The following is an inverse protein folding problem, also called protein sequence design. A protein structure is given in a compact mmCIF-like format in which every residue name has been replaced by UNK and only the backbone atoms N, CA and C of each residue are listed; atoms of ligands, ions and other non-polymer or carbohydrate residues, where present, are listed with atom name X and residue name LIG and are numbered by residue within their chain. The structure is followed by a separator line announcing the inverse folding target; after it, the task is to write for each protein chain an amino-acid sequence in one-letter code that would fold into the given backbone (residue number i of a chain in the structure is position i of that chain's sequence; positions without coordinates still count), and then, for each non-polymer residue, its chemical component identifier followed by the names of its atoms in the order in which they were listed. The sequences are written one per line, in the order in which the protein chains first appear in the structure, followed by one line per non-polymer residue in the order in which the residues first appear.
data_IF_557259818916
#
_entry.id   IF_557259818916
#
_cell.length_a   1.000
_cell.length_b   1.000
_cell.length_c   1.000
_cell.angle_alpha   90.00
_cell.angle_beta   90.00
_cell.angle_gamma   90.00
#
_symmetry.space_group_name_H-M   'P 1'
#
loop_
_entity.id
_entity.type
_entity.pdbx_description
1 polymer ?
#
# COMPACT_ATOMS: atom_id res chain seq x y z
N UNK A 1 -10.30 -27.79 7.32
CA UNK A 1 -9.05 -27.23 6.52
C UNK A 1 -7.23 -27.77 7.63
N UNK A 2 -6.41 -28.39 7.36
CA UNK A 2 -5.78 -29.33 8.08
C UNK A 2 -4.56 -28.19 7.99
N UNK A 3 -3.41 -28.26 8.02
CA UNK A 3 -1.91 -27.76 8.46
C UNK A 3 -1.59 -27.51 7.11
N UNK A 4 -0.53 -26.53 6.72
CA UNK A 4 -0.20 -26.52 5.03
C UNK A 4 1.10 -27.81 5.51
N UNK A 5 1.25 -28.20 5.86
CA UNK A 5 2.47 -29.90 6.05
C UNK A 5 1.59 -30.94 6.11
N UNK A 6 0.32 -31.23 5.91
CA UNK A 6 0.04 -32.48 6.54
C UNK A 6 -0.03 -33.46 4.72
N UNK A 7 0.39 -32.31 3.49
CA UNK A 7 0.50 -33.13 2.32
C UNK A 7 -0.46 -32.32 1.20
N UNK A 8 -1.28 -31.41 1.92
CA UNK A 8 -2.72 -30.94 0.99
C UNK A 8 -1.85 -30.22 0.18
N UNK A 9 -0.98 -29.12 0.45
CA UNK A 9 -0.05 -28.41 -0.49
C UNK A 9 1.25 -28.51 -1.00
N UNK A 10 1.76 -28.03 -1.96
CA UNK A 10 2.79 -28.06 -2.77
C UNK A 10 3.48 -26.75 -2.51
N UNK A 11 5.14 -27.00 -2.34
CA UNK A 11 6.21 -25.86 -2.42
C UNK A 11 6.47 -25.62 -3.62
N UNK A 12 6.98 -24.25 -3.84
CA UNK A 12 6.81 -23.21 -2.91
C UNK A 12 5.34 -22.70 -2.53
N UNK A 13 5.44 -21.78 -1.20
CA UNK A 13 3.96 -22.00 -0.91
C UNK A 13 4.41 -20.54 0.13
N UNK A 14 3.64 -19.27 -0.47
CA UNK A 14 3.25 -18.15 0.85
C UNK A 14 2.71 -18.40 1.46
N UNK A 15 2.42 -17.96 2.65
CA UNK A 15 1.54 -18.14 3.80
C UNK A 15 1.22 -16.57 4.55
N UNK A 16 0.21 -16.31 5.09
CA UNK A 16 -0.07 -15.01 5.79
C UNK A 16 -0.73 -15.29 6.91
N UNK A 17 0.25 -15.27 7.88
CA UNK A 17 0.23 -15.28 9.22
C UNK A 17 -1.44 -14.32 9.91
N UNK A 18 -1.98 -15.15 10.53
CA UNK A 18 -3.11 -13.98 11.20
C UNK A 18 -3.03 -13.33 12.03
N UNK A 19 -2.48 -13.90 13.19
CA UNK A 19 -2.32 -13.21 14.13
C UNK A 19 -1.05 -11.64 13.49
N UNK A 20 -0.53 -11.34 12.70
CA UNK A 20 0.45 -10.79 12.31
C UNK A 20 -0.42 -9.62 11.37
N UNK A 21 -0.97 -10.25 10.48
CA UNK A 21 -2.34 -9.53 10.19
C UNK A 21 -2.89 -8.63 10.70
N UNK A 22 -3.89 -9.36 11.61
CA UNK A 22 -4.59 -8.58 12.61
C UNK A 22 -4.14 -7.39 13.62
N UNK A 23 -3.23 -7.66 13.77
CA UNK A 23 -2.09 -7.20 15.20
C UNK A 23 -1.69 -6.04 14.02
N UNK A 24 -1.22 -5.80 12.78
CA UNK A 24 -0.86 -4.71 11.74
C UNK A 24 -2.11 -4.08 11.50
N UNK A 25 -3.14 -4.41 11.20
CA UNK A 25 -4.40 -3.59 10.97
C UNK A 25 -5.40 -3.12 12.20
N UNK A 26 -4.88 -3.66 13.35
CA UNK A 26 -5.26 -3.36 14.98
C UNK A 26 -4.25 -1.70 15.20
N UNK A 27 -3.01 -2.20 14.98
CA UNK A 27 -2.17 -1.26 15.29
C UNK A 27 -2.33 0.38 14.39
N UNK A 28 -2.50 0.01 13.42
CA UNK A 28 -2.52 1.31 11.92
C UNK A 28 -4.05 2.23 12.74
N UNK A 29 -5.25 1.12 12.84
CA UNK A 29 -6.47 2.04 13.16
C UNK A 29 -6.49 2.47 13.94
N UNK A 30 -5.78 1.91 15.27
CA UNK A 30 -5.38 2.56 16.72
C UNK A 30 -4.32 4.13 16.28
N UNK A 31 -3.54 4.15 16.00
CA UNK A 31 -2.39 5.11 15.18
C UNK A 31 -3.70 6.12 14.99
N UNK A 32 -4.30 5.88 14.30
CA UNK A 32 -4.67 7.04 12.84
C UNK A 32 -6.09 7.63 13.91
N UNK A 33 -6.74 6.99 15.01
CA UNK A 33 -7.30 7.09 15.66
C UNK A 33 -7.10 7.95 17.22
N UNK A 34 -5.85 7.88 17.69
CA UNK A 34 -5.59 8.56 18.70
C UNK A 34 -4.77 9.68 18.02
N UNK A 35 -4.23 10.07 16.78
CA UNK A 35 -3.77 11.26 16.10
C UNK A 35 -4.87 11.93 15.22
N UNK A 36 -6.46 11.83 15.44
CA UNK A 36 -7.68 12.68 15.02
C UNK A 36 -7.46 12.04 13.38
N UNK A 37 -7.06 11.38 13.13
CA UNK A 37 -6.22 11.31 11.68
C UNK A 37 -7.70 9.95 10.87
N UNK A 38 -8.03 10.56 9.91
CA UNK A 38 -8.94 9.10 8.97
C UNK A 38 -7.75 7.82 8.55
N UNK A 39 -8.04 6.99 7.99
CA UNK A 39 -7.42 6.36 7.62
C UNK A 39 -7.85 5.32 5.78
N UNK A 40 -7.27 5.41 4.88
CA UNK A 40 -7.47 4.87 4.06
C UNK A 40 -6.56 4.19 3.08
N UNK A 41 -6.41 2.67 3.80
CA UNK A 41 -5.25 1.92 3.57
C UNK A 41 -5.08 1.87 2.17
N UNK A 42 -3.52 1.77 1.62
CA UNK A 42 -3.83 1.44 0.34
C UNK A 42 -3.75 -0.06 0.06
N UNK A 43 -4.91 -0.17 -0.95
CA UNK A 43 -5.01 -1.69 -1.59
C UNK A 43 -4.38 -2.58 -2.63
N UNK A 44 -3.42 -1.40 -2.96
CA UNK A 44 -2.95 -1.48 -4.40
C UNK A 44 -1.57 -2.67 -3.39
N UNK A 45 -1.17 -3.05 -2.53
CA UNK A 45 -0.50 -4.09 -1.96
C UNK A 45 -0.78 -5.55 -1.97
N UNK A 46 -1.95 -5.51 -1.89
CA UNK A 46 -2.74 -6.60 -1.56
C UNK A 46 -4.22 -7.59 -2.33
N UNK A 47 -4.99 -6.19 -2.84
CA UNK A 47 -6.16 -6.43 -3.95
C UNK A 47 -6.86 -7.77 -3.41
N UNK A 48 -7.00 -7.58 -2.20
CA UNK A 48 -8.03 -8.81 -1.44
C UNK A 48 -9.28 -8.50 -0.78
N UNK A 49 -10.02 -8.90 -0.74
CA UNK A 49 -11.23 -9.11 -0.49
C UNK A 49 -11.16 -9.28 1.40
N UNK A 50 -10.62 -10.24 1.08
CA UNK A 50 -10.33 -10.73 2.59
C UNK A 50 -9.69 -9.68 3.76
N UNK A 51 -8.84 -9.02 2.99
CA UNK A 51 -7.82 -8.12 3.66
C UNK A 51 -8.30 -6.76 3.76
N UNK A 52 -9.46 -6.19 2.94
CA UNK A 52 -10.19 -5.03 2.77
C UNK A 52 -11.26 -5.13 3.74
N UNK A 53 -11.25 -5.87 3.63
CA UNK A 53 -12.92 -6.53 4.84
C UNK A 53 -12.67 -6.08 6.07
N UNK A 54 -11.50 -6.73 6.45
CA UNK A 54 -10.61 -6.60 7.74
C UNK A 54 -10.40 -5.56 8.11
N UNK A 55 -9.75 -4.45 7.32
CA UNK A 55 -9.20 -3.39 7.28
C UNK A 55 -10.41 -2.06 7.49
N UNK A 56 -11.85 -2.56 6.88
CA UNK A 56 -12.66 -1.74 6.57
C UNK A 56 -13.63 -1.77 8.10
N UNK A 57 -13.67 -3.13 8.37
CA UNK A 57 -14.20 -3.60 10.11
C UNK A 57 -13.85 -2.87 11.32
N UNK A 58 -12.40 -2.64 11.08
CA UNK A 58 -11.33 -1.76 11.44
C UNK A 58 -12.01 -0.42 11.68
N UNK A 59 -12.48 0.30 10.81
CA UNK A 59 -12.61 1.95 10.74
C UNK A 59 -12.00 2.36 9.74
N UNK A 60 -11.53 2.11 8.72
CA UNK A 60 -11.15 2.25 7.30
C UNK A 60 -12.00 3.26 7.05
N UNK A 61 -11.91 4.64 6.51
CA UNK A 61 -12.38 5.28 5.77
C UNK A 61 -13.02 4.64 4.24
N UNK A 62 -12.50 4.33 4.08
CA UNK A 62 -12.30 3.63 2.28
C UNK A 62 -11.27 2.76 1.72
N UNK A 63 -10.72 2.65 0.65
CA UNK A 63 -9.46 2.41 -0.08
C UNK A 63 -9.16 3.08 -0.68
N UNK A 64 -7.48 2.65 -0.64
CA UNK A 64 -6.71 3.80 -1.54
C UNK A 64 -6.38 2.41 -2.61
N UNK A 65 -6.29 3.26 -4.18
CA UNK A 65 -5.91 1.98 -5.10
C UNK A 65 -4.96 3.04 -6.46
N UNK A 66 -4.47 2.70 -7.05
CA UNK A 66 -3.47 3.16 -7.68
C UNK A 66 -4.13 3.36 -8.95
N UNK A 67 -4.92 2.74 -9.58
CA UNK A 67 -5.67 2.67 -11.11
C UNK A 67 -7.09 2.57 -10.78
N UNK A 68 -8.06 2.68 -11.83
CA UNK A 68 -9.33 2.62 -11.83
C UNK A 68 -9.79 0.99 -12.29
N UNK A 69 -8.63 0.28 -12.73
CA UNK A 69 -9.03 -1.29 -12.67
C UNK A 69 -9.28 -1.85 -11.42
N UNK A 70 -8.15 -0.99 -10.53
CA UNK A 70 -7.95 -1.56 -9.06
C UNK A 70 -8.79 -1.35 -8.28
N UNK A 71 -9.74 0.13 -8.97
CA UNK A 71 -10.87 1.06 -8.04
C UNK A 71 -12.44 -0.72 -8.42
N UNK A 72 -12.00 -0.84 -9.76
CA UNK A 72 -13.55 -1.99 -9.57
C UNK A 72 -13.29 -3.00 -8.80
N UNK A 73 -12.03 -3.48 -8.17
CA UNK A 73 -11.69 -4.23 -7.02
C UNK A 73 -12.45 -3.44 -5.91
N UNK A 74 -11.62 -2.41 -5.78
CA UNK A 74 -12.21 -1.94 -4.81
C UNK A 74 -13.48 -1.88 -4.12
N UNK A 75 -14.02 -1.88 -5.29
CA UNK A 75 -15.67 -1.09 -5.39
C UNK A 75 -16.26 -2.59 -5.49
N UNK A 76 -16.00 -3.47 -5.88
CA UNK A 76 -16.28 -5.00 -5.53
C UNK A 76 -16.33 -5.91 -4.16
N UNK A 77 -15.64 -5.20 -3.42
CA UNK A 77 -14.83 -5.67 -2.30
C UNK A 77 -16.16 -4.94 -0.95
N UNK A 78 -16.99 -3.99 -1.55
CA UNK A 78 -17.88 -3.15 -0.72
C UNK A 78 -17.44 -2.02 0.07
N UNK A 79 -16.27 -1.51 -0.90
CA UNK A 79 -15.93 -0.28 -0.33
C UNK A 79 -16.39 0.96 -0.32
N UNK A 80 -16.47 1.76 1.19
CA UNK A 80 -17.72 2.86 1.17
C UNK A 80 -17.38 4.29 0.09
N UNK A 81 -15.85 3.99 -0.03
CA UNK A 81 -15.12 5.27 -0.63
C UNK A 81 -14.11 4.57 -0.91
N UNK A 82 -13.33 5.25 -2.29
CA UNK A 82 -12.28 4.61 -3.31
C UNK A 82 -11.52 6.25 -3.59
N UNK A 83 -10.59 5.75 -3.05
CA UNK A 83 -9.45 7.20 -3.64
C UNK A 83 -8.48 6.45 -4.63
N UNK A 84 -8.70 6.98 -5.47
CA UNK A 84 -7.26 6.70 -6.75
C UNK A 84 -5.93 7.51 -6.19
N UNK A 85 -5.42 7.42 -6.25
CA UNK A 85 -3.54 8.12 -5.36
C UNK A 85 -3.66 8.16 -6.95
N UNK A 86 -3.75 8.63 -7.85
CA UNK A 86 -3.34 8.55 -9.27
C UNK A 86 -4.03 9.63 -10.26
N UNK A 87 -3.52 10.21 -11.29
CA UNK A 87 -4.66 10.70 -11.96
C UNK A 87 -5.55 9.81 -12.81
N UNK A 88 -6.54 9.68 -13.51
CA UNK A 88 -7.49 9.12 -14.25
C UNK A 88 -7.49 9.76 -15.36
N UNK A 89 -6.88 9.48 -16.49
CA UNK A 89 -7.21 9.60 -18.06
C UNK A 89 -7.66 8.86 -18.61
N UNK A 90 -7.92 7.37 -18.97
CA UNK A 90 -8.44 6.71 -19.38
C UNK A 90 -9.77 7.15 -19.51
N UNK A 91 -10.78 7.30 -20.98
CA UNK A 91 -11.94 7.64 -21.45
C UNK A 91 -13.22 6.34 -20.68
N UNK A 92 -12.22 5.02 -20.63
CA UNK A 92 -12.78 3.91 -20.70
C UNK A 92 -13.14 3.92 -18.55
N UNK A 93 -11.92 4.29 -17.98
CA UNK A 93 -11.83 4.34 -17.08
C UNK A 93 -12.88 5.68 -16.28
N UNK A 94 -13.10 6.75 -16.81
CA UNK A 94 -13.67 7.78 -16.62
C UNK A 94 -15.23 7.82 -16.69
N UNK A 95 -15.83 6.98 -17.73
CA UNK A 95 -17.30 6.48 -17.93
C UNK A 95 -17.60 5.19 -17.10
N UNK A 96 -16.62 4.62 -16.69
CA UNK A 96 -17.30 3.31 -15.88
C UNK A 96 -17.26 4.19 -13.96
N UNK A 97 -15.84 4.81 -14.00
CA UNK A 97 -16.22 5.86 -12.05
C UNK A 97 -17.49 6.90 -12.29
N UNK A 98 -17.77 7.77 -13.34
CA UNK A 98 -19.12 8.25 -13.63
C UNK A 98 -20.52 7.48 -13.46
N UNK A 99 -20.16 6.13 -13.76
CA UNK A 99 -21.54 5.28 -13.02
C UNK A 99 -21.60 4.87 -12.52
N UNK A 100 -20.68 4.66 -11.39
CA UNK A 100 -20.37 4.03 -9.75
C UNK A 100 -21.77 5.21 -9.03
N UNK A 101 -22.16 4.44 -7.90
CA UNK A 101 -22.90 5.52 -6.77
C UNK A 101 -21.82 5.63 -5.85
N UNK A 102 -20.51 4.83 -5.91
CA UNK A 102 -19.61 4.90 -4.44
C UNK A 102 -19.10 6.55 -5.12
N UNK A 103 -18.35 6.83 -4.04
CA UNK A 103 -17.60 8.46 -4.06
C UNK A 103 -16.61 7.65 -4.10
N UNK A 104 -15.41 8.03 -5.59
CA UNK A 104 -14.19 7.73 -6.28
C UNK A 104 -13.68 8.95 -6.32
N UNK A 105 -12.57 9.15 -5.41
CA UNK A 105 -12.02 10.36 -5.72
C UNK A 105 -10.57 10.18 -6.20
N UNK A 106 -10.49 11.29 -7.23
CA UNK A 106 -8.57 11.07 -7.91
C UNK A 106 -8.25 12.20 -7.44
N UNK A 107 -6.66 12.50 -8.19
CA UNK A 107 -5.68 13.55 -8.21
C UNK A 107 -6.18 14.09 -9.89
N UNK A 108 -5.61 15.52 -9.39
CA UNK A 108 -4.86 15.91 -10.39
C UNK A 108 -4.46 17.31 -10.66
N UNK A 109 -3.01 17.51 -11.33
CA UNK A 109 -1.89 17.98 -11.53
C UNK A 109 -1.98 19.21 -12.45
N UNK A 110 -2.88 19.11 -13.24
CA UNK A 110 -2.82 19.56 -14.50
C UNK A 110 -4.31 20.21 -15.11
N UNK A 111 -4.34 21.39 -15.76
CA UNK A 111 -5.51 21.92 -16.60
C UNK A 111 -6.26 20.95 -17.81
N UNK A 112 -4.90 20.30 -18.40
CA UNK A 112 -5.15 19.35 -19.54
C UNK A 112 -5.89 18.01 -18.81
N UNK A 113 -5.76 17.36 -17.54
CA UNK A 113 -6.26 16.36 -17.23
C UNK A 113 -7.82 17.00 -16.19
N UNK A 114 -8.29 17.86 -16.13
CA UNK A 114 -9.01 19.17 -15.53
C UNK A 114 -10.40 18.67 -16.71
N UNK A 115 -9.86 19.58 -18.11
CA UNK A 115 -10.46 19.28 -19.08
C UNK A 115 -10.94 17.44 -19.18
N UNK A 116 -10.10 16.78 -19.42
CA UNK A 116 -10.21 15.55 -19.38
C UNK A 116 -11.84 14.94 -18.79
N UNK A 117 -11.04 15.43 -17.49
CA UNK A 117 -12.36 14.74 -16.57
C UNK A 117 -13.56 15.54 -16.81
N UNK A 118 -13.81 16.72 -16.91
CA UNK A 118 -14.90 17.72 -17.24
C UNK A 118 -15.60 17.10 -18.49
N UNK A 119 -14.98 16.79 -19.75
CA UNK A 119 -15.62 15.99 -20.47
C UNK A 119 -15.84 14.76 -20.62
N UNK A 120 -15.86 14.04 -19.63
CA UNK A 120 -16.41 12.64 -19.32
C UNK A 120 -17.13 12.47 -18.19
N UNK A 121 -17.54 13.86 -17.48
CA UNK A 121 -18.64 14.00 -16.32
C UNK A 121 -20.05 13.46 -16.84
N UNK A 122 -20.13 12.39 -15.66
CA UNK A 122 -21.71 12.37 -15.84
C UNK A 122 -22.91 13.07 -14.91
N UNK A 123 -24.03 12.47 -15.31
CA UNK A 123 -24.83 13.28 -13.76
C UNK A 123 -24.09 14.24 -12.82
N UNK A 124 -23.05 13.55 -12.40
CA UNK A 124 -22.37 14.15 -11.35
C UNK A 124 -20.94 14.98 -11.49
N UNK A 125 -20.35 15.30 -10.46
CA UNK A 125 -19.25 15.94 -11.03
C UNK A 125 -18.21 14.98 -10.47
N UNK A 126 -16.64 14.66 -11.26
CA UNK A 126 -15.89 14.16 -10.53
C UNK A 126 -15.26 14.94 -9.22
N UNK A 127 -15.35 14.30 -7.79
CA UNK A 127 -14.75 14.79 -7.02
C UNK A 127 -13.31 14.46 -6.90
N UNK A 128 -12.40 15.35 -6.67
CA UNK A 128 -10.97 15.65 -6.93
C UNK A 128 -9.87 16.23 -5.99
N UNK A 129 -9.26 15.99 -6.43
CA UNK A 129 -8.21 16.19 -4.85
C UNK A 129 -6.64 16.69 -5.70
N UNK A 130 -6.75 17.99 -6.12
CA UNK A 130 -4.95 18.85 -6.23
C UNK A 130 -3.82 18.30 -6.04
N UNK A 131 -2.81 17.60 -6.72
CA UNK A 131 -1.70 17.13 -6.11
C UNK A 131 -0.47 18.20 -5.81
N UNK A 132 -0.06 18.12 -4.56
CA UNK A 132 0.88 19.19 -4.48
C UNK A 132 2.29 17.83 -4.57
N UNK A 133 3.57 17.76 -5.91
CA UNK A 133 4.69 17.25 -5.96
C UNK A 133 5.71 18.10 -5.06
N UNK A 134 6.70 17.73 -5.12
CA UNK A 134 8.47 18.26 -4.73
C UNK A 134 8.88 18.02 -5.84
N UNK A 135 9.85 19.23 -5.87
CA UNK A 135 11.12 18.78 -6.94
C UNK A 135 12.09 17.51 -6.71
N UNK A 136 12.07 17.14 -7.89
CA UNK A 136 12.70 15.74 -8.08
C UNK A 136 12.22 14.49 -7.39
N UNK A 137 10.46 14.85 -7.56
CA UNK A 137 9.22 14.01 -6.94
C UNK A 137 8.80 13.61 -8.46
N UNK A 138 7.78 12.73 -8.16
CA UNK A 138 6.51 12.19 -9.35
C UNK A 138 5.90 13.07 -10.18
N UNK A 139 4.16 13.20 -9.93
CA UNK A 139 3.47 13.68 -10.33
C UNK A 139 3.42 15.15 -9.09
N UNK A 140 2.31 16.09 -9.81
CA UNK A 140 1.44 17.16 -8.83
C UNK A 140 2.69 18.45 -9.34
N UNK A 141 1.91 19.43 -8.84
CA UNK A 141 2.07 20.75 -8.79
C UNK A 141 3.80 20.93 -8.37
N UNK A 142 4.38 21.66 -8.65
CA UNK A 142 5.65 22.11 -8.16
C UNK A 142 5.49 23.22 -6.52
N UNK A 143 4.69 24.44 -6.83
CA UNK A 143 4.47 24.98 -6.33
C UNK A 143 3.33 25.22 -5.64
N UNK A 144 3.51 25.73 -4.39
CA UNK A 144 1.81 26.60 -3.93
C UNK A 144 1.16 27.36 -5.24
N UNK A 145 1.63 28.59 -5.68
CA UNK A 145 1.08 28.92 -6.38
C UNK A 145 0.33 28.24 -7.57
N UNK A 146 1.33 27.62 -8.31
CA UNK A 146 0.75 26.13 -9.21
C UNK A 146 -0.51 25.53 -8.54
N UNK A 147 -0.57 24.75 -7.55
CA UNK A 147 -1.24 24.76 -7.34
C UNK A 147 -2.95 25.45 -6.86
N UNK A 148 -2.50 26.28 -5.84
CA UNK A 148 -3.69 27.43 -5.77
C UNK A 148 -4.73 28.08 -7.53
N UNK A 149 -3.73 28.26 -8.41
CA UNK A 149 -4.03 28.53 -9.67
C UNK A 149 -4.77 27.22 -10.69
N UNK A 150 -4.17 26.19 -10.05
CA UNK A 150 -5.04 24.77 -10.47
C UNK A 150 -6.11 24.49 -9.79
N UNK A 151 -6.41 24.62 -8.77
CA UNK A 151 -7.31 24.78 -7.32
C UNK A 151 -8.42 25.44 -7.84
N UNK A 152 -8.16 27.07 -8.35
CA UNK A 152 -9.08 28.04 -8.85
C UNK A 152 -9.58 27.33 -10.20
N UNK A 153 -8.43 26.88 -11.05
CA UNK A 153 -9.21 26.27 -12.63
C UNK A 153 -10.25 25.45 -11.85
N UNK A 154 -10.01 24.26 -11.02
CA UNK A 154 -11.31 23.10 -10.69
C UNK A 154 -12.05 23.55 -10.49
N UNK A 155 -12.43 24.77 -9.75
CA UNK A 155 -13.58 25.48 -9.10
C UNK A 155 -14.37 26.45 -10.36
N UNK A 156 -13.80 26.58 -11.64
CA UNK A 156 -14.50 26.99 -12.56
C UNK A 156 -14.67 25.99 -13.49
N UNK A 157 -14.44 24.98 -13.61
CA UNK A 157 -14.41 23.60 -14.26
C UNK A 157 -16.13 22.94 -14.07
N UNK A 158 -17.06 22.95 -15.10
CA UNK A 158 -17.90 22.15 -14.88
C UNK A 158 -17.87 20.51 -15.23
N UNK A 159 -18.17 20.18 -14.27
CA UNK A 159 -18.50 18.26 -14.49
C UNK A 159 -16.62 17.96 -13.63
N UNK A 160 -16.30 18.55 -12.66
CA UNK A 160 -15.50 18.54 -11.95
C UNK A 160 -15.37 19.11 -10.80
N UNK A 161 -15.39 18.99 -8.99
CA UNK A 161 -15.32 19.40 -8.09
C UNK A 161 -14.23 19.15 -7.42
N UNK A 162 -13.39 20.69 -6.77
CA UNK A 162 -12.67 20.55 -6.18
C UNK A 162 -12.90 19.66 -4.44
N UNK A 163 -12.01 18.97 -3.97
CA UNK A 163 -12.60 17.80 -2.69
C UNK A 163 -11.51 18.36 -1.59
N UNK A 164 -10.19 18.45 -2.29
CA UNK A 164 -9.29 18.96 -1.31
C UNK A 164 -7.89 19.03 -1.92
N UNK A 165 -6.63 18.55 -1.05
CA UNK A 165 -5.11 18.62 -1.60
C UNK A 165 -4.72 16.82 -1.10
N UNK A 166 -3.91 16.63 -2.27
CA UNK A 166 -3.37 15.48 -2.11
C UNK A 166 -1.87 15.68 -2.34
N UNK A 167 -1.12 14.52 -1.49
CA UNK A 167 0.41 14.84 -1.53
C UNK A 167 0.41 13.15 -1.42
N UNK A 168 2.39 13.32 -1.49
CA UNK A 168 3.24 11.86 -1.57
C UNK A 168 4.59 12.54 -0.51
N UNK A 169 4.76 12.04 0.67
CA UNK A 169 6.54 12.28 0.94
C UNK A 169 7.28 11.77 1.17
N UNK A 170 6.32 10.20 0.85
CA UNK A 170 7.22 8.58 0.67
C UNK A 170 8.87 8.88 0.00
N UNK A 171 8.82 9.88 -0.47
CA UNK A 171 10.32 9.81 -1.30
C UNK A 171 11.36 10.88 -0.45
N UNK A 172 10.91 11.91 0.40
CA UNK A 172 11.84 12.70 0.99
C UNK A 172 12.49 11.93 1.94
N UNK A 173 13.99 12.31 1.91
CA UNK A 173 15.45 11.44 2.86
C UNK A 173 15.03 11.78 4.34
N UNK A 174 14.28 12.75 4.85
CA UNK A 174 14.48 13.19 6.25
C UNK A 174 13.34 14.08 6.43
N UNK A 175 13.24 13.46 8.52
CA UNK A 175 12.17 14.42 9.18
C UNK A 175 11.57 15.60 8.29
N UNK A 176 13.06 17.07 8.78
CA UNK A 176 12.95 17.98 8.08
C UNK A 176 12.22 18.19 6.72
N UNK A 177 12.69 17.54 6.26
CA UNK A 177 12.45 17.42 4.46
C UNK A 177 10.21 17.23 4.65
N UNK A 178 10.13 16.46 5.03
CA UNK A 178 8.76 15.95 5.23
C UNK A 178 7.82 17.33 6.22
N UNK A 179 8.70 17.42 7.41
CA UNK A 179 8.20 18.97 7.46
C UNK A 179 7.41 19.95 7.07
N UNK A 180 8.88 20.39 5.99
CA UNK A 180 8.39 21.34 5.22
C UNK A 180 7.41 21.43 4.29
N UNK A 181 7.97 20.24 3.53
CA UNK A 181 6.38 19.81 2.57
C UNK A 181 5.09 19.76 3.03
N UNK A 182 5.15 19.04 4.61
CA UNK A 182 3.97 18.92 5.00
C UNK A 182 3.24 20.49 5.26
N UNK A 183 4.47 21.69 5.36
CA UNK A 183 3.44 22.88 5.95
C UNK A 183 2.91 23.03 4.49
N UNK A 184 3.63 23.22 3.69
CA UNK A 184 3.22 23.70 2.01
C UNK A 184 1.37 22.73 1.97
N UNK A 185 1.74 21.81 2.03
CA UNK A 185 0.11 20.94 2.26
C UNK A 185 -1.04 21.59 3.08
N UNK A 186 -0.65 22.31 4.40
CA UNK A 186 -1.09 22.79 5.38
C UNK A 186 -1.55 24.12 4.83
N UNK A 187 -0.79 24.98 3.94
CA UNK A 187 -0.63 26.34 3.89
C UNK A 187 -2.42 26.18 2.21
N UNK A 188 -1.57 24.89 1.12
CA UNK A 188 -2.47 24.63 0.63
C UNK A 188 -4.45 24.62 0.78
N UNK A 189 -3.79 24.08 2.06
CA UNK A 189 -5.65 23.96 2.55
C UNK A 189 -6.19 24.86 2.92
N UNK A 190 -5.47 25.73 3.65
CA UNK A 190 -5.79 26.70 4.17
C UNK A 190 -6.46 28.17 3.40
N UNK A 191 -5.66 27.91 2.10
CA UNK A 191 -5.95 28.74 0.98
C UNK A 191 -7.26 28.14 -0.07
N UNK A 192 -7.51 27.08 0.06
CA UNK A 192 -8.86 26.19 -0.36
C UNK A 192 -10.15 26.54 0.39
N UNK A 193 -11.49 27.30 -1.10
CA UNK A 193 -12.37 27.90 -0.75
C UNK A 193 -12.94 26.21 -0.64
N UNK A 194 -13.11 25.09 0.33
CA UNK A 194 -13.66 24.00 0.61
C UNK A 194 -14.02 23.84 1.35
N UNK A 195 -15.54 23.42 1.99
CA UNK A 195 -15.62 22.87 3.24
C UNK A 195 -15.20 21.88 3.48
N UNK A 196 -14.77 21.35 4.60
CA UNK A 196 -14.08 20.15 5.36
C UNK A 196 -13.45 19.29 4.37
N UNK A 197 -12.21 20.03 3.69
CA UNK A 197 -11.15 19.65 2.79
C UNK A 197 -10.80 18.26 3.37
N UNK A 198 -10.39 17.25 1.94
CA UNK A 198 -9.53 16.49 2.35
C UNK A 198 -7.98 16.52 2.25
N UNK A 199 -7.02 16.61 3.13
CA UNK A 199 -5.75 16.55 3.09
C UNK A 199 -5.36 14.77 2.91
N UNK A 200 -4.74 14.36 2.01
CA UNK A 200 -4.39 13.29 2.32
C UNK A 200 -2.53 13.41 1.78
N UNK A 201 -2.35 11.97 2.46
CA UNK A 201 -0.74 12.10 2.47
C UNK A 201 -0.74 10.23 1.98
N UNK A 202 0.98 9.99 1.93
CA UNK A 202 1.17 8.35 2.25
C UNK A 202 0.77 8.00 3.70
N UNK A 203 2.55 7.94 4.55
CA UNK A 203 2.37 7.65 5.07
C UNK A 203 2.55 6.21 5.71
N UNK A 204 3.40 5.45 4.84
CA UNK A 204 4.01 4.53 4.97
C UNK A 204 5.63 4.37 6.03
N UNK A 205 6.44 5.51 5.50
CA UNK A 205 7.31 5.80 6.02
C UNK A 205 7.77 6.75 7.41
N UNK A 206 6.64 7.75 7.57
CA UNK A 206 6.63 9.09 8.14
C UNK A 206 5.09 9.40 8.48
N UNK A 207 4.29 7.91 9.11
CA UNK A 207 3.33 8.45 9.77
C UNK A 207 3.53 9.07 11.01
N UNK A 208 4.30 8.78 11.95
CA UNK A 208 5.00 9.04 12.88
C UNK A 208 5.04 11.06 13.05
N UNK A 209 5.98 11.64 12.12
CA UNK A 209 5.54 12.83 11.71
C UNK A 209 4.30 13.32 11.08
N UNK A 210 3.88 12.48 9.95
CA UNK A 210 2.66 12.97 9.99
C UNK A 210 1.45 13.01 11.25
N UNK A 211 1.32 12.36 11.87
CA UNK A 211 0.09 12.37 13.04
C UNK A 211 0.65 13.80 14.03
N UNK A 212 2.15 14.43 13.87
CA UNK A 212 2.27 15.00 14.56
C UNK A 212 2.15 16.62 14.19
N UNK A 213 2.28 16.82 12.84
CA UNK A 213 2.48 17.83 12.51
C UNK A 213 1.05 18.41 11.76
N UNK A 214 0.20 17.21 11.09
CA UNK A 214 -0.87 17.55 11.17
C UNK A 214 -2.04 17.52 12.49
N UNK A 215 -2.15 17.11 13.26
CA UNK A 215 -3.17 17.02 14.03
C UNK A 215 -4.14 18.12 13.92
N UNK A 216 -3.21 19.21 13.83
CA UNK A 216 -4.29 20.43 14.06
C UNK A 216 -4.88 21.26 12.38
N UNK A 217 -4.37 20.36 11.56
CA UNK A 217 -5.29 21.18 10.55
C UNK A 217 -6.55 20.92 9.90
N UNK A 218 -7.06 22.17 9.54
CA UNK A 218 -8.60 21.96 9.71
C UNK A 218 -9.11 21.38 8.87
N UNK A 219 -8.78 20.08 8.69
CA UNK A 219 -8.76 18.91 7.30
C UNK A 219 -9.67 18.26 7.53
N UNK A 220 -10.33 17.43 7.10
CA UNK A 220 -10.30 15.40 6.88
C UNK A 220 -9.02 14.89 6.30
N UNK A 221 -8.00 14.47 7.17
CA UNK A 221 -6.39 14.43 7.07
C UNK A 221 -6.45 12.57 6.49
N UNK A 222 -6.48 11.98 5.68
CA UNK A 222 -6.26 11.09 5.25
C UNK A 222 -4.72 9.96 5.35
N UNK A 223 -4.98 9.52 6.31
CA UNK A 223 -3.72 8.56 5.61
C UNK A 223 -3.58 7.47 4.57
N UNK A 224 -2.49 7.19 4.36
CA UNK A 224 -2.75 6.47 2.74
C UNK A 224 -1.69 4.88 3.14
N UNK A 225 -0.87 4.56 4.25
CA UNK A 225 -0.50 3.37 4.38
C UNK A 225 -0.51 2.45 3.80
N UNK A 226 0.06 1.28 2.68
CA UNK A 226 -0.09 -0.06 2.25
C UNK A 226 0.41 -0.66 2.98
N UNK A 227 2.03 -1.09 2.86
CA UNK A 227 2.97 -2.03 3.15
C UNK A 227 2.79 -2.65 4.45
N UNK A 228 2.05 -1.29 5.52
CA UNK A 228 1.95 -1.73 6.94
C UNK A 228 0.97 -3.04 7.66
N UNK A 229 0.17 -3.42 6.42
CA UNK A 229 -0.68 -4.93 6.93
C UNK A 229 -0.13 -5.94 6.90
N UNK A 230 1.25 -6.24 6.10
CA UNK A 230 2.04 -7.38 6.17
C UNK A 230 3.17 -6.84 6.91
N UNK A 231 3.94 -5.83 6.62
CA UNK A 231 4.95 -5.39 6.67
C UNK A 231 5.88 -6.08 6.25
N UNK A 232 7.68 -6.12 6.77
CA UNK A 232 8.44 -7.27 6.75
C UNK A 232 9.24 -7.44 7.24
N UNK A 233 10.35 -8.22 6.80
CA UNK A 233 11.66 -8.63 7.63
C UNK A 233 12.94 -7.63 6.99
N UNK A 234 12.78 -6.77 6.25
CA UNK A 234 13.97 -6.17 5.37
C UNK A 234 13.37 -4.31 5.27
N UNK A 235 12.98 -4.21 4.22
CA UNK A 235 12.80 -2.73 3.67
C UNK A 235 11.77 -1.77 4.66
N UNK A 236 10.70 -2.27 4.85
CA UNK A 236 10.30 -0.97 5.88
C UNK A 236 10.61 -1.54 7.71
N UNK A 237 11.00 -2.91 8.04
CA UNK A 237 11.41 -3.22 8.97
C UNK A 237 12.54 -1.69 9.78
N UNK A 238 13.24 -1.41 8.74
CA UNK A 238 14.53 -0.25 9.14
C UNK A 238 13.63 0.98 8.65
N UNK A 239 12.56 0.89 8.58
CA UNK A 239 12.30 2.43 7.77
C UNK A 239 10.28 2.62 8.62
N UNK A 240 10.27 1.65 9.27
CA UNK A 240 8.50 1.86 9.45
C UNK A 240 9.47 3.22 10.96
N UNK A 241 8.06 3.78 11.27
CA UNK A 241 8.22 4.48 12.52
C UNK A 241 8.39 4.32 13.79
N UNK A 242 7.87 3.29 13.79
CA UNK A 242 8.59 2.02 15.34
C UNK A 242 9.66 1.83 15.14
N UNK A 243 10.53 2.42 14.47
CA UNK A 243 11.97 2.81 14.36
C UNK A 243 12.20 3.85 15.60
N UNK A 244 11.29 4.77 15.48
CA UNK A 244 11.35 5.90 16.45
C UNK A 244 10.12 6.47 17.25
N UNK A 245 9.14 5.73 17.53
CA UNK A 245 8.31 5.87 18.21
C UNK A 245 7.96 4.36 19.28
N UNK A 246 6.98 4.22 20.24
CA UNK A 246 6.86 3.05 21.10
C UNK A 246 5.87 2.61 19.73
N UNK A 247 6.03 0.95 19.53
CA UNK A 247 5.24 0.39 18.97
C UNK A 247 5.82 -0.57 18.19
N UNK A 248 4.97 -1.27 17.23
CA UNK A 248 5.19 -2.51 16.11
C UNK A 248 4.43 -2.60 15.31
N UNK A 249 4.80 -2.92 14.09
CA UNK A 249 4.09 -4.17 13.06
C UNK A 249 5.43 -4.95 12.62
N UNK A 250 4.53 -6.14 12.64
CA UNK A 250 5.03 -7.36 11.97
C UNK A 250 4.89 -7.94 10.96
N UNK A 251 6.05 -8.83 10.70
CA UNK A 251 6.04 -8.91 9.49
C UNK A 251 4.82 -10.43 9.51
N UNK A 252 4.11 -10.68 8.47
CA UNK A 252 2.52 -11.53 7.85
C UNK A 252 2.91 -12.01 7.17
N UNK A 253 3.99 -12.26 6.17
CA UNK A 253 4.29 -13.02 5.16
C UNK A 253 5.19 -13.66 5.70
N UNK A 254 5.49 -15.25 4.46
CA UNK A 254 6.43 -16.01 4.65
C UNK A 254 6.28 -17.21 3.70
N UNK A 255 7.49 -17.86 3.46
CA UNK A 255 7.55 -18.56 1.94
C UNK A 255 8.07 -19.96 2.12
N UNK A 256 7.73 -20.89 2.03
CA UNK A 256 8.13 -21.94 2.34
C UNK A 256 8.64 -22.93 0.97
N UNK A 257 9.70 -23.34 1.25
CA UNK A 257 10.29 -23.97 -0.61
C UNK A 257 11.18 -25.36 0.02
N UNK A 258 11.50 -25.89 -0.79
CA UNK A 258 12.06 -27.43 -0.56
C UNK A 258 13.51 -26.96 -1.54
N UNK A 259 14.96 -27.44 -0.65
CA UNK A 259 16.02 -27.40 -1.05
C UNK A 259 16.28 -28.57 -2.29
N UNK A 260 16.31 -27.89 -3.27
CA UNK A 260 16.01 -29.13 -4.45
C UNK A 260 17.54 -29.57 -4.93
N UNK A 261 18.78 -29.01 -4.25
CA UNK A 261 20.58 -29.46 -4.63
C UNK A 261 21.07 -28.80 -3.68
N UNK A 262 22.33 -29.47 -3.57
CA UNK A 262 23.24 -29.41 -2.68
C UNK A 262 24.55 -29.22 -3.43
N UNK A 263 25.04 -28.66 -4.54
CA UNK A 263 26.11 -29.52 -5.79
C UNK A 263 27.33 -29.85 -4.82
N UNK A 264 27.80 -28.44 -3.94
CA UNK A 264 28.93 -27.96 -3.17
C UNK A 264 28.63 -27.96 -1.41
N UNK A 265 30.02 -28.72 -1.22
CA UNK A 265 30.14 -27.55 0.50
C UNK A 265 29.50 -26.18 0.31
N UNK A 266 28.63 -25.71 1.39
CA UNK A 266 27.86 -24.85 1.85
C UNK A 266 27.16 -23.62 0.86
N UNK A 267 26.69 -24.84 -0.39
CA UNK A 267 25.69 -23.83 -1.54
C UNK A 267 24.40 -24.69 -1.30
N UNK A 268 23.66 -24.32 -1.50
CA UNK A 268 21.98 -24.67 -1.46
C UNK A 268 21.63 -24.15 -2.91
N UNK A 269 20.79 -24.88 -3.76
CA UNK A 269 19.66 -24.25 -4.44
C UNK A 269 18.42 -24.90 -4.60
N UNK A 270 17.09 -23.79 -3.48
CA UNK A 270 15.68 -23.68 -3.12
C UNK A 270 15.00 -23.34 -4.56
N UNK A 271 14.26 -24.18 -4.59
CA UNK A 271 12.73 -24.11 -5.28
C UNK A 271 12.14 -22.72 -5.34
N UNK A 272 12.04 -22.09 -5.21
CA UNK A 272 11.49 -20.52 -5.23
C UNK A 272 12.21 -19.58 -5.86
N UNK A 273 11.89 -18.75 -6.83
CA UNK A 273 12.84 -17.52 -7.48
C UNK A 273 11.74 -16.75 -7.39
N UNK A 274 12.06 -15.40 -8.14
CA UNK A 274 11.67 -14.07 -8.99
C UNK A 274 10.01 -14.12 -9.01
N UNK A 275 9.49 -15.21 -9.48
CA UNK A 275 8.14 -15.94 -9.63
C UNK A 275 7.02 -15.55 -8.28
N UNK A 276 7.60 -16.37 -7.27
CA UNK A 276 7.32 -17.24 -6.12
C UNK A 276 7.94 -15.72 -4.74
N UNK A 277 8.86 -15.03 -4.68
CA UNK A 277 9.02 -13.82 -4.28
C UNK A 277 9.64 -12.72 -3.92
N UNK A 278 9.32 -11.39 -3.80
CA UNK A 278 9.55 -10.33 -4.40
C UNK A 278 11.59 -9.94 -4.00
N UNK A 279 12.09 -9.42 -4.83
CA UNK A 279 13.23 -8.77 -5.50
C UNK A 279 13.74 -7.59 -5.78
N UNK A 280 12.67 -7.20 -5.70
CA UNK A 280 12.57 -5.28 -6.02
C UNK A 280 13.43 -4.82 -5.32
N UNK A 281 13.48 -4.67 -3.60
CA UNK A 281 14.14 -3.88 -2.47
C UNK A 281 14.49 -5.20 -1.13
N UNK A 282 15.62 -6.06 -1.78
CA UNK A 282 16.44 -7.17 -1.29
C UNK A 282 15.84 -8.12 -1.38
N UNK A 283 16.35 -9.21 -0.66
CA UNK A 283 16.30 -10.69 -1.22
C UNK A 283 15.46 -11.59 -0.06
N UNK A 284 14.70 -12.17 -0.46
CA UNK A 284 14.39 -13.02 0.88
C UNK A 284 15.04 -13.67 2.07
N UNK A 285 14.72 -13.77 3.18
CA UNK A 285 15.71 -13.90 4.48
C UNK A 285 15.23 -14.99 5.51
N UNK A 286 16.31 -15.62 4.94
CA UNK A 286 16.28 -17.25 5.53
C UNK A 286 15.70 -17.06 7.13
N UNK A 287 15.00 -18.02 7.71
CA UNK A 287 14.69 -18.46 8.92
C UNK A 287 15.35 -18.73 9.74
N UNK A 288 15.84 -20.41 8.86
CA UNK A 288 17.53 -20.75 9.85
C UNK A 288 18.45 -20.16 9.83
N UNK A 289 18.87 -19.98 10.88
CA UNK A 289 20.37 -18.94 11.03
C UNK A 289 21.61 -19.70 10.54
N UNK A 290 22.35 -19.24 10.07
CA UNK A 290 23.59 -19.47 9.20
C UNK A 290 23.60 -19.84 7.66
N UNK A 291 22.02 -19.38 7.18
CA UNK A 291 21.99 -19.48 6.06
C UNK A 291 21.79 -17.82 5.65
N UNK A 292 22.05 -17.77 3.99
CA UNK A 292 22.05 -16.15 3.94
C UNK A 292 22.20 -16.68 2.21
N UNK A 293 21.01 -15.42 1.71
CA UNK A 293 20.63 -15.70 0.17
C UNK A 293 21.31 -14.85 -0.77
N UNK A 294 21.77 -15.37 -1.89
CA UNK A 294 22.74 -14.68 -2.42
C UNK A 294 22.40 -13.99 -3.44
N UNK A 295 21.13 -14.81 -4.40
CA UNK A 295 20.60 -14.64 -5.10
C UNK A 295 19.48 -15.27 -5.44
N UNK A 296 18.48 -14.63 -6.25
CA UNK A 296 17.35 -15.25 -7.02
C UNK A 296 17.40 -15.25 -8.43
N UNK A 297 16.95 -16.11 -8.94
CA UNK A 297 16.49 -16.63 -10.47
C UNK A 297 14.92 -17.04 -10.57
N UNK A 298 14.62 -17.25 -11.72
CA UNK A 298 13.09 -17.14 -12.10
C UNK A 298 12.09 -17.76 -11.50
N UNK A 299 13.04 -19.33 -10.97
CA UNK A 299 12.31 -20.50 -10.07
C UNK A 299 13.42 -20.89 -9.10
N UNK A 300 14.54 -20.20 -9.36
CA UNK A 300 15.87 -20.58 -8.18
C UNK A 300 16.10 -19.80 -7.28
N UNK A 301 16.76 -19.93 -5.88
CA UNK A 301 17.54 -19.05 -5.21
C UNK A 301 18.69 -20.03 -4.84
N UNK A 302 19.36 -19.08 -4.72
CA UNK A 302 20.81 -19.92 -4.34
C UNK A 302 21.41 -19.03 -2.81
N UNK A 303 21.49 -19.76 -2.21
CA UNK A 303 21.99 -20.29 -0.71
C UNK A 303 23.31 -20.33 -0.21
N UNK A 304 23.65 -19.28 0.35
CA UNK A 304 25.22 -20.21 1.04
C UNK A 304 24.59 -20.44 2.10
N UNK A 305 25.36 -21.49 3.01
CA UNK A 305 24.94 -22.35 4.23
C UNK A 305 25.14 -23.63 4.39
N UNK A 306 24.66 -24.27 5.47
CA UNK A 306 24.48 -25.60 5.51
C UNK A 306 22.80 -26.21 5.67
N UNK A 307 22.60 -26.77 4.47
CA UNK A 307 21.15 -27.60 4.28
C UNK A 307 21.17 -28.70 3.88
N UNK A 308 20.14 -29.70 3.05
CA UNK A 308 20.15 -30.93 3.16
C UNK A 308 18.89 -30.94 2.07
N UNK A 309 19.01 -31.78 0.91
CA UNK A 309 18.14 -32.00 -0.37
C UNK A 309 16.89 -32.45 0.41
N UNK A 310 15.79 -31.64 -0.21
CA UNK A 310 14.48 -32.05 0.43
C UNK A 310 14.25 -30.99 1.66
N UNK A 311 15.18 -30.54 2.40
CA UNK A 311 14.90 -29.84 3.36
C UNK A 311 14.10 -28.99 2.89
N UNK A 312 12.83 -28.83 3.85
CA UNK A 312 12.23 -27.60 3.68
C UNK A 312 12.42 -26.20 4.66
N UNK A 313 13.06 -25.32 3.67
CA UNK A 313 13.16 -23.97 4.55
C UNK A 313 12.05 -23.06 4.30
N UNK A 314 12.08 -22.09 5.05
CA UNK A 314 11.02 -20.63 5.87
C UNK A 314 12.10 -19.98 5.35
N UNK A 315 11.53 -18.55 4.67
CA UNK A 315 12.08 -17.23 4.48
C UNK A 315 11.14 -15.99 4.86
N UNK A 316 11.96 -15.08 5.66
CA UNK A 316 11.11 -13.78 5.20
C UNK A 316 10.98 -12.94 4.16
N UNK A 317 10.25 -12.16 4.26
CA UNK A 317 10.23 -11.43 2.67
C UNK A 317 10.95 -9.82 2.85
N UNK A 318 11.55 -9.39 2.29
CA UNK A 318 12.25 -8.36 2.32
C UNK A 318 11.89 -6.77 2.29
N UNK A 319 10.63 -6.93 1.14
CA UNK A 319 9.88 -6.17 0.89
C UNK A 319 8.39 -6.72 0.62
N UNK A 320 7.09 -6.13 0.87
CA UNK A 320 5.95 -6.86 1.00
C UNK A 320 4.96 -6.40 -0.58
N UNK A 321 5.79 -5.31 -1.18
CA UNK A 321 4.45 -4.33 -1.97
C UNK A 321 3.90 -5.75 -3.38
N UNK A 322 5.61 -6.37 -3.78
CA UNK A 322 5.51 -6.94 -5.05
C UNK A 322 4.97 -8.60 -4.63
N UNK A 323 5.04 -9.03 -3.11
CA UNK A 323 4.26 -10.37 -2.96
C UNK A 323 3.29 -10.88 -3.14
N UNK A 324 2.08 -9.70 -3.26
CA UNK A 324 0.64 -9.94 -3.66
C UNK A 324 0.46 -10.65 -5.00
N UNK A 325 0.98 -9.78 -5.86
CA UNK A 325 1.11 -9.63 -7.46
C UNK A 325 1.74 -11.11 -8.21
N UNK A 326 2.38 -12.05 -7.09
CA UNK A 326 3.02 -13.37 -7.46
C UNK A 326 2.39 -14.66 -7.15
N UNK A 327 1.09 -14.01 -6.28
CA UNK A 327 -0.22 -15.63 -6.11
C UNK A 327 -1.73 -15.20 -5.97
N UNK A 328 -2.20 -15.88 -6.96
CA UNK A 328 -3.23 -15.92 -7.10
C UNK A 328 -4.17 -16.04 -5.85
N UNK A 329 -3.73 -17.12 -5.07
CA UNK A 329 -4.06 -17.16 -3.78
C UNK A 329 -3.02 -17.79 -2.38
N UNK A 330 -2.97 -17.42 -1.60
CA UNK A 330 -2.27 -17.85 -0.12
C UNK A 330 -2.84 -18.18 0.79
N UNK A 331 -2.75 -19.32 1.89
CA UNK A 331 -3.75 -19.32 2.69
C UNK A 331 -3.23 -18.51 3.53
N UNK A 332 -4.25 -18.15 4.91
CA UNK A 332 -4.03 -17.91 5.91
C UNK A 332 -4.43 -18.94 7.04
N UNK A 333 -3.08 -18.44 8.16
CA UNK A 333 -2.35 -19.67 8.91
C UNK A 333 -2.54 -18.81 10.56
N UNK A 334 -2.88 -19.77 11.55
CA UNK A 334 -2.48 -19.42 12.65
C UNK A 334 -1.07 -19.81 13.13
N UNK A 335 -0.79 -19.85 14.33
CA UNK A 335 0.91 -19.80 15.16
C UNK A 335 1.06 -21.77 14.98
N UNK A 336 -0.09 -22.07 14.23
CA UNK A 336 0.36 -23.91 14.69
C UNK A 336 -0.01 -24.38 12.77
N UNK A 337 0.29 -22.82 11.94
CA UNK A 337 0.49 -23.57 10.51
C UNK A 337 -0.64 -24.37 10.13
N UNK A 338 -2.25 -23.94 11.07
CA UNK A 338 -3.37 -24.49 10.66
C UNK A 338 -3.83 -23.29 9.63
N UNK A 339 -4.60 -24.04 8.44
CA UNK A 339 -5.28 -23.00 7.81
C UNK A 339 -6.69 -22.84 8.02
N UNK A 340 -7.11 -21.27 8.39
CA UNK A 340 -7.61 -20.77 9.15
C UNK A 340 -8.53 -19.86 7.86
N UNK A 341 -8.20 -19.50 6.73
CA UNK A 341 -9.03 -19.31 5.81
C UNK A 341 -8.03 -18.71 4.18
N UNK A 342 -8.59 -18.41 3.38
CA UNK A 342 -8.09 -18.25 1.78
C UNK A 342 -7.73 -16.79 1.76
N UNK A 343 -6.81 -16.00 1.11
CA UNK A 343 -6.61 -14.88 0.77
C UNK A 343 -6.59 -15.15 -0.44
N UNK A 344 -7.31 -14.05 -1.11
CA UNK A 344 -7.64 -14.31 -3.02
C UNK A 344 -7.18 -12.75 -3.67
N UNK A 345 -6.34 -12.99 -4.61
CA UNK A 345 -5.97 -11.68 -5.17
C UNK A 345 -6.62 -11.24 -6.56
N UNK A 346 -7.58 -10.40 -6.07
CA UNK A 346 -8.21 -9.71 -7.81
C UNK A 346 -7.67 -9.15 -8.37
N UNK A 347 -7.31 -9.80 -9.51
CA UNK A 347 -6.77 -8.52 -10.89
C UNK A 347 -7.59 -8.71 -11.80
#
# INVERSE_FOLDING_TARGET
MGSIFDGSYGFPLMVVHREALEHNIATMAAFTREHGLEFAPHAKTHLSREIATRQLAAGAWGLTVATWRQAQAAVSFGAPRVLVANQVVDPHGLRWIASQDVEILSFVDSRAGVDLLARHAGDQPFPVLAELGHEGGRAGCRTLDELLDLATYVQRSEGVTLAGVAGYEGSLKSADEVRTYLRLLQDAVEHLRVKSPYLTVGGSQWFDVIGRELVTTQARVLLRSGAYVTHDDGYYRERTPFTRIDGSLRPALEIWAHVLSVPEPGLAVVGMGKRDAPFDEGLPIPRKAGLEVVKMQDQHTIVRGSAEVGELLAFGISHPCTAFDKWREMPLVDADYQVVETIRISL
#
